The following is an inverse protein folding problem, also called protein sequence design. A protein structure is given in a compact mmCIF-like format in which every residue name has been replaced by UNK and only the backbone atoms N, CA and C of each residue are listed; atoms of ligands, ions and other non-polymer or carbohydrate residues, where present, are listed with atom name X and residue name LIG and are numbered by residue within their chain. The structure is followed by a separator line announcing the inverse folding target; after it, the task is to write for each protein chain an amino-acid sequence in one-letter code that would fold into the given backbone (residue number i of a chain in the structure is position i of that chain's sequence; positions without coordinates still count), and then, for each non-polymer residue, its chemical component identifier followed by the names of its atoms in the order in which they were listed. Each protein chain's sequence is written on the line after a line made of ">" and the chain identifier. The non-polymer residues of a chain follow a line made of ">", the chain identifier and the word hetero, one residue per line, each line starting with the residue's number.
data_IF_541026545072
#
_entry.id   IF_541026545072
#
_cell.length_a   1.000
_cell.length_b   1.000
_cell.length_c   1.000
_cell.angle_alpha   90.00
_cell.angle_beta   90.00
_cell.angle_gamma   90.00
#
_symmetry.space_group_name_H-M   'P 1'
#
loop_
_entity.id
_entity.type
_entity.pdbx_description
1 polymer ?
#
# COMPACT_ATOMS: atom_id res chain seq x y z
N UNK A 1 -12.73 -11.99 -12.18
CA UNK A 1 -11.87 -11.09 -12.10
C UNK A 1 -11.47 -10.25 -11.08
N UNK A 2 -10.28 -10.32 -10.39
CA UNK A 2 -10.06 -9.53 -9.78
C UNK A 2 -9.29 -8.35 -9.42
N UNK A 3 -8.91 -7.22 -9.61
CA UNK A 3 -7.55 -6.74 -9.86
C UNK A 3 -7.61 -5.57 -8.47
N UNK A 4 -6.37 -5.81 -7.96
CA UNK A 4 -5.77 -5.56 -7.20
C UNK A 4 -4.81 -4.69 -7.76
N UNK A 5 -4.67 -3.24 -7.68
CA UNK A 5 -3.74 -2.63 -7.81
C UNK A 5 -3.27 -2.10 -6.45
N UNK A 6 -1.81 -2.81 -6.26
CA UNK A 6 -0.84 -2.32 -5.18
C UNK A 6 0.59 -1.66 -5.43
N UNK A 7 -0.14 -0.85 -5.43
CA UNK A 7 1.19 0.73 -5.85
C UNK A 7 2.31 0.52 -4.60
N UNK A 8 3.76 0.19 -4.74
CA UNK A 8 4.46 0.13 -3.49
C UNK A 8 5.40 1.08 -3.59
N UNK A 9 5.63 1.73 -2.75
CA UNK A 9 6.74 3.29 -3.13
C UNK A 9 7.98 3.12 -1.91
N UNK A 10 8.96 2.56 -2.20
CA UNK A 10 9.92 2.57 -1.48
C UNK A 10 11.31 3.42 -1.74
N UNK A 11 11.47 4.23 -0.85
CA UNK A 11 13.14 5.31 -0.88
C UNK A 11 14.07 4.40 0.23
N UNK A 12 15.14 4.55 -0.24
CA UNK A 12 16.06 4.25 1.12
C UNK A 12 16.77 5.73 0.85
N UNK A 13 16.61 6.58 1.98
CA UNK A 13 17.55 7.85 2.87
C UNK A 13 18.61 7.12 2.81
N UNK A 14 18.98 6.45 3.72
CA UNK A 14 20.48 5.86 4.37
C UNK A 14 20.11 4.14 4.62
N UNK A 15 21.67 4.19 4.90
CA UNK A 15 21.93 2.59 5.45
C UNK A 15 21.14 2.29 6.08
N UNK A 16 20.97 3.31 7.05
CA UNK A 16 19.96 3.17 8.03
C UNK A 16 18.47 3.00 8.20
N UNK A 17 17.64 4.52 7.05
CA UNK A 17 16.65 4.00 7.23
C UNK A 17 15.91 3.97 5.65
N UNK A 18 14.68 3.38 5.43
CA UNK A 18 13.96 2.77 4.57
C UNK A 18 12.36 3.49 4.44
N UNK A 19 11.93 4.23 4.11
CA UNK A 19 10.65 5.08 4.45
C UNK A 19 9.64 4.41 3.30
N UNK A 20 8.47 3.90 3.34
CA UNK A 20 8.06 3.43 2.22
C UNK A 20 6.08 3.83 2.67
N UNK A 21 5.77 3.70 1.57
CA UNK A 21 4.17 4.16 1.04
C UNK A 21 3.54 3.08 0.03
N UNK A 22 2.80 2.60 0.68
CA UNK A 22 1.83 1.78 -0.30
C UNK A 22 0.59 2.14 -0.20
N UNK A 23 0.09 2.11 -1.38
CA UNK A 23 -1.06 2.61 -1.96
C UNK A 23 -1.58 1.04 -2.71
N UNK A 24 -3.09 0.54 -1.68
CA UNK A 24 -3.57 -0.37 -2.52
C UNK A 24 -5.09 0.24 -2.36
N UNK A 25 -5.67 0.20 -3.75
CA UNK A 25 -6.47 0.33 -4.80
C UNK A 25 -7.21 -1.17 -4.93
N UNK A 26 -8.33 -1.56 -3.69
CA UNK A 26 -9.16 -2.86 -3.86
C UNK A 26 -10.90 -3.14 -4.74
N UNK A 27 -10.34 -2.79 -6.00
CA UNK A 27 -11.61 -2.93 -7.13
C UNK A 27 -12.12 -4.16 -6.48
N UNK A 28 -13.26 -4.38 -5.49
CA UNK A 28 -13.95 -5.17 -5.12
C UNK A 28 -15.21 -5.39 -5.73
N UNK A 29 -15.46 -6.88 -6.75
CA UNK A 29 -16.47 -7.33 -7.23
C UNK A 29 -16.59 -9.00 -6.27
N UNK A 30 -17.00 -8.69 -5.01
CA UNK A 30 -17.51 -9.93 -4.09
C UNK A 30 -18.51 -9.26 -2.55
N UNK A 31 -20.18 -9.00 -3.21
CA UNK A 31 -20.86 -8.58 -1.80
C UNK A 31 -21.67 -7.15 -1.46
N UNK A 32 -22.35 -7.10 -1.43
CA UNK A 32 -23.76 -5.95 -1.41
C UNK A 32 -23.25 -4.86 -0.62
N UNK A 33 -21.81 -4.59 -0.26
CA UNK A 33 -22.00 -3.61 0.04
C UNK A 33 -20.94 -2.80 -0.33
N UNK A 34 -20.85 -1.94 -1.55
CA UNK A 34 -20.77 -0.86 -2.22
C UNK A 34 -19.73 0.10 -1.90
N UNK A 35 -18.83 -0.09 -1.10
CA UNK A 35 -17.42 0.89 -0.60
C UNK A 35 -16.15 0.36 -1.20
N UNK A 36 -15.76 1.37 -1.68
CA UNK A 36 -14.12 1.61 -2.58
C UNK A 36 -13.89 1.26 -1.24
N UNK A 37 -12.90 0.89 -1.06
CA UNK A 37 -12.04 0.86 -0.18
C UNK A 37 -10.60 0.93 -0.75
N UNK A 38 -10.09 2.10 -0.65
CA UNK A 38 -8.94 2.59 -0.82
C UNK A 38 -8.01 2.28 0.65
N UNK A 39 -6.78 1.73 0.90
CA UNK A 39 -6.02 1.45 1.96
C UNK A 39 -4.57 1.97 1.43
N UNK A 40 -4.07 3.35 2.53
CA UNK A 40 -3.00 3.88 2.35
C UNK A 40 -2.17 3.55 3.47
N UNK A 41 -1.09 2.91 3.21
CA UNK A 41 -0.10 2.60 4.20
C UNK A 41 0.75 3.65 3.96
N UNK A 42 1.35 4.07 5.11
CA UNK A 42 3.04 4.87 5.60
C UNK A 42 3.46 3.87 6.43
N UNK A 43 4.77 3.89 6.18
CA UNK A 43 5.99 3.72 7.15
C UNK A 43 6.97 4.22 6.85
N UNK A 44 8.18 3.76 7.91
CA UNK A 44 9.80 3.27 7.77
C UNK A 44 10.21 2.49 8.21
N UNK A 45 11.17 1.54 7.96
CA UNK A 45 12.02 0.54 8.31
C UNK A 45 13.49 1.26 8.50
N UNK A 46 13.94 1.23 9.97
CA UNK A 46 14.80 1.68 10.44
C UNK A 46 16.32 -0.01 10.70
N UNK A 47 17.45 0.38 10.09
CA UNK A 47 17.87 -0.68 10.09
C UNK A 47 19.14 -0.80 11.30
N UNK A 48 19.78 -1.48 11.76
CA UNK A 48 20.61 -1.54 12.95
C UNK A 48 22.00 -1.96 12.06
#
# INVERSE_FOLDING_TARGET
>A
HHWEITNTFRYRINEHWLPYFELRWLDRNVGPYHREQNQIRIGAKYFF
#
